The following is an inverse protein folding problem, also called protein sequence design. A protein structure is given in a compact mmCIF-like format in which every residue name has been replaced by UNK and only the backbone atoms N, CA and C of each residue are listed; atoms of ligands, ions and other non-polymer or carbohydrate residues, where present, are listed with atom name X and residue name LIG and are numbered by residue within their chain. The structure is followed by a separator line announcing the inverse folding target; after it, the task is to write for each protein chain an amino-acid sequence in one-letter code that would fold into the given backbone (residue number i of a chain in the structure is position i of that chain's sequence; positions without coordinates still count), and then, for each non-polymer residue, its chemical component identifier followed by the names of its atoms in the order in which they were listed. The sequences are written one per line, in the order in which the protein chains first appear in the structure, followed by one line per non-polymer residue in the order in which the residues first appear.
data_IF_116843064009
#
_entry.id   IF_116843064009
#
_cell.length_a   1.000
_cell.length_b   1.000
_cell.length_c   1.000
_cell.angle_alpha   90.00
_cell.angle_beta   90.00
_cell.angle_gamma   90.00
#
_symmetry.space_group_name_H-M   'P 1'
#
loop_
_entity.id
_entity.type
_entity.pdbx_description
1 polymer ?
#
# COMPACT_ATOMS: atom_id res chain seq x y z
N UNK A 1 -21.08 -42.02 -31.33
CA UNK A 1 -21.73 -40.36 -30.99
C UNK A 1 -21.11 -40.12 -29.38
N UNK A 2 -20.82 -41.33 -28.36
CA UNK A 2 -20.40 -41.42 -26.89
C UNK A 2 -19.38 -40.72 -26.79
N UNK A 3 -18.12 -41.38 -28.13
CA UNK A 3 -16.97 -41.04 -27.84
C UNK A 3 -16.49 -39.59 -27.91
N UNK A 4 -17.10 -39.15 -28.93
CA UNK A 4 -17.03 -37.39 -28.97
C UNK A 4 -17.04 -36.47 -27.83
N UNK A 5 -18.07 -36.88 -27.05
CA UNK A 5 -18.92 -36.35 -25.85
C UNK A 5 -17.36 -36.21 -24.40
N UNK A 6 -16.58 -37.49 -24.46
CA UNK A 6 -15.37 -37.73 -23.65
C UNK A 6 -14.28 -36.92 -23.56
N UNK A 7 -14.12 -36.74 -25.14
CA UNK A 7 -12.82 -35.74 -25.39
C UNK A 7 -13.27 -34.39 -25.04
N UNK A 8 -14.23 -33.67 -25.28
CA UNK A 8 -14.46 -32.33 -24.93
C UNK A 8 -14.50 -32.20 -23.53
N UNK A 9 -15.08 -32.69 -22.45
CA UNK A 9 -14.81 -33.11 -20.81
C UNK A 9 -13.36 -33.20 -20.76
N UNK A 10 -12.56 -34.23 -21.38
CA UNK A 10 -11.14 -33.57 -20.61
C UNK A 10 -10.21 -32.56 -21.26
N UNK A 11 -10.46 -32.04 -22.03
CA UNK A 11 -9.76 -30.75 -22.67
C UNK A 11 -10.53 -29.19 -21.78
N UNK A 12 -11.45 -29.63 -21.15
CA UNK A 12 -11.82 -28.45 -20.07
C UNK A 12 -11.42 -28.64 -18.58
N UNK A 13 -10.77 -29.68 -18.11
CA UNK A 13 -9.94 -29.89 -17.29
C UNK A 13 -8.23 -29.59 -17.03
N UNK A 14 -8.24 -29.40 -18.07
CA UNK A 14 -6.84 -28.98 -18.61
C UNK A 14 -6.15 -27.86 -18.20
N UNK A 15 -7.25 -26.96 -18.54
CA UNK A 15 -7.06 -25.00 -18.38
C UNK A 15 -6.92 -24.88 -17.38
N UNK A 16 -7.42 -25.37 -16.28
CA UNK A 16 -7.13 -24.89 -14.53
C UNK A 16 -6.04 -25.25 -14.00
N UNK A 17 -5.81 -26.21 -14.46
CA UNK A 17 -3.54 -27.10 -14.13
C UNK A 17 -2.77 -25.78 -14.62
N UNK A 18 -2.62 -25.33 -15.87
CA UNK A 18 -2.06 -24.75 -16.63
C UNK A 18 -2.03 -23.31 -16.24
N UNK A 19 -2.82 -22.86 -15.57
CA UNK A 19 -3.08 -21.67 -14.92
C UNK A 19 -2.36 -21.32 -13.48
N UNK A 20 -2.75 -22.54 -12.64
CA UNK A 20 -2.41 -22.92 -11.21
C UNK A 20 -0.74 -23.20 -11.47
N UNK A 21 -0.18 -23.86 -12.20
CA UNK A 21 1.05 -23.99 -12.67
C UNK A 21 1.94 -23.08 -12.84
N UNK A 22 1.52 -22.16 -13.85
CA UNK A 22 2.08 -20.37 -14.18
C UNK A 22 1.82 -19.31 -13.04
N UNK A 23 0.94 -19.72 -11.97
CA UNK A 23 1.23 -19.07 -10.74
C UNK A 23 2.10 -19.10 -9.93
N UNK A 24 2.47 -20.55 -9.94
CA UNK A 24 3.43 -21.47 -9.16
C UNK A 24 4.92 -20.81 -9.27
N UNK A 25 5.14 -21.37 -10.74
CA UNK A 25 6.18 -21.07 -11.73
C UNK A 25 6.71 -19.35 -11.66
N UNK A 26 5.28 -18.58 -11.61
CA UNK A 26 5.83 -17.25 -11.50
C UNK A 26 6.71 -16.92 -10.12
N UNK A 27 6.26 -17.32 -9.34
CA UNK A 27 6.80 -16.96 -8.08
C UNK A 27 5.82 -15.83 -7.17
N UNK A 28 6.55 -15.27 -5.69
CA UNK A 28 5.76 -14.05 -5.44
C UNK A 28 6.10 -12.88 -6.18
N UNK A 29 4.87 -11.60 -6.64
CA UNK A 29 5.22 -10.66 -6.60
C UNK A 29 6.58 -10.29 -6.03
N UNK A 30 7.45 -9.37 -6.61
CA UNK A 30 8.40 -8.51 -6.07
C UNK A 30 7.91 -7.45 -5.14
N UNK A 31 6.69 -7.26 -4.95
CA UNK A 31 5.84 -6.51 -4.05
C UNK A 31 5.02 -7.00 -3.35
N UNK A 32 4.62 -6.55 -1.94
CA UNK A 32 3.65 -7.36 -0.91
C UNK A 32 2.81 -5.83 -0.85
N UNK A 33 1.72 -6.75 -1.14
CA UNK A 33 0.58 -5.18 -0.41
C UNK A 33 0.43 -4.76 0.60
N UNK A 34 -0.01 -3.80 0.82
CA UNK A 34 0.26 -3.01 2.03
C UNK A 34 -0.76 -1.65 2.47
N UNK A 35 -1.60 -1.39 3.65
CA UNK A 35 -2.42 -0.61 4.28
C UNK A 35 -1.33 0.66 4.50
N UNK A 36 -2.09 1.93 4.30
CA UNK A 36 -1.60 2.91 5.09
C UNK A 36 -2.06 3.61 6.02
N UNK A 37 -1.59 3.85 7.56
CA UNK A 37 -1.65 4.31 8.56
C UNK A 37 -1.35 5.72 9.16
N UNK A 38 -2.02 6.45 9.88
CA UNK A 38 -1.59 7.63 10.06
C UNK A 38 -1.76 7.69 11.79
N UNK A 39 -0.13 8.49 11.94
CA UNK A 39 0.04 8.61 13.70
C UNK A 39 0.33 10.33 13.61
N UNK A 40 -0.78 10.94 13.83
CA UNK A 40 -0.22 12.30 13.85
C UNK A 40 0.18 12.96 15.36
N UNK A 41 1.58 13.22 15.90
CA UNK A 41 1.58 13.81 17.08
C UNK A 41 1.76 15.44 16.80
N UNK A 42 0.94 15.83 15.92
CA UNK A 42 1.14 17.26 15.79
C UNK A 42 -0.16 17.80 16.29
N UNK A 43 -0.09 19.17 16.80
CA UNK A 43 -1.54 19.96 16.97
C UNK A 43 -2.65 20.34 16.12
N UNK A 44 -2.40 20.07 14.52
CA UNK A 44 -3.04 20.32 13.68
C UNK A 44 -3.82 19.21 13.06
N UNK A 45 -4.80 19.24 12.32
CA UNK A 45 -5.63 18.12 11.73
C UNK A 45 -4.83 17.88 10.50
N UNK A 46 -4.97 16.62 10.26
CA UNK A 46 -3.93 16.15 8.58
C UNK A 46 -6.07 15.83 7.97
N UNK A 47 -5.91 16.54 6.97
CA UNK A 47 -7.30 16.51 6.29
C UNK A 47 -7.08 15.55 5.43
N UNK A 48 -6.26 15.45 4.66
CA UNK A 48 -5.70 13.98 3.79
C UNK A 48 -4.16 13.56 3.78
N UNK A 49 -3.81 12.40 3.41
CA UNK A 49 -2.72 12.14 3.52
C UNK A 49 -2.63 11.04 2.30
N UNK A 50 -1.14 10.58 1.79
CA UNK A 50 -0.97 9.60 1.04
C UNK A 50 0.68 9.60 0.79
N UNK A 51 0.86 8.23 0.75
CA UNK A 51 2.05 7.18 0.25
C UNK A 51 2.14 7.18 -1.31
N UNK A 52 3.55 7.61 -2.46
CA UNK A 52 3.18 7.32 -3.69
C UNK A 52 1.73 7.73 -4.07
N UNK A 53 1.12 8.38 -4.22
CA UNK A 53 -0.51 8.94 -4.72
C UNK A 53 -1.78 7.46 -3.92
N UNK A 54 -1.26 6.28 -3.42
CA UNK A 54 -2.19 5.83 -2.63
C UNK A 54 -2.49 6.31 -1.43
N UNK A 55 -3.53 6.43 -0.84
CA UNK A 55 -3.78 7.39 0.38
C UNK A 55 -5.41 7.89 0.26
N UNK A 56 -5.47 9.24 0.90
CA UNK A 56 -6.70 9.78 1.29
C UNK A 56 -7.35 9.76 2.92
N UNK A 57 -6.30 9.19 3.60
CA UNK A 57 -6.95 8.93 5.13
C UNK A 57 -6.80 10.46 5.49
N UNK A 58 -7.21 10.82 6.34
CA UNK A 58 -7.30 11.83 7.59
C UNK A 58 -7.08 11.49 8.96
N UNK A 59 -6.30 12.62 9.81
CA UNK A 59 -6.24 12.46 11.15
C UNK A 59 -6.51 13.37 12.34
N UNK A 60 -6.74 13.29 13.27
CA UNK A 60 -7.56 14.65 14.04
C UNK A 60 -6.12 15.10 14.54
N UNK A 61 -5.80 16.22 15.13
CA UNK A 61 -4.73 16.44 16.11
C UNK A 61 -4.31 15.35 17.74
N UNK A 62 -3.12 14.75 17.16
CA UNK A 62 -2.75 14.31 18.27
C UNK A 62 -3.12 12.61 18.12
N UNK A 63 -3.87 12.41 17.36
CA UNK A 63 -4.80 11.08 16.61
C UNK A 63 -3.78 9.64 16.07
N UNK A 64 -4.17 8.19 16.15
CA UNK A 64 -3.62 7.43 15.81
C UNK A 64 -4.63 6.88 15.23
N UNK A 65 -4.58 6.19 13.95
CA UNK A 65 -5.57 5.27 13.31
C UNK A 65 -4.53 3.97 12.82
N UNK A 66 -5.42 2.61 12.74
CA UNK A 66 -4.83 1.69 12.23
C UNK A 66 -4.77 1.95 10.21
N UNK A 67 -3.96 1.20 10.06
CA UNK A 67 -3.79 0.71 8.52
C UNK A 67 -4.87 0.62 8.00
N UNK A 68 -5.88 1.60 7.19
CA UNK A 68 -7.12 0.80 6.71
C UNK A 68 -7.26 1.34 5.15
N UNK A 69 -6.96 2.37 4.74
CA UNK A 69 -6.66 2.67 3.43
C UNK A 69 -5.62 1.63 2.61
N UNK A 70 -6.38 0.94 1.58
CA UNK A 70 -5.55 0.03 0.70
C UNK A 70 -5.17 0.80 -0.14
N UNK A 71 -4.52 -0.40 -1.00
CA UNK A 71 -3.92 0.06 -2.42
C UNK A 71 -2.15 0.27 -2.50
N UNK A 72 -1.32 0.71 -1.58
CA UNK A 72 -0.27 0.42 -2.11
C UNK A 72 0.66 -0.60 -2.09
N UNK A 73 1.53 -0.94 -2.34
CA UNK A 73 2.23 -2.07 -2.26
C UNK A 73 4.03 -1.80 -2.07
N UNK A 74 4.75 -2.20 -1.10
CA UNK A 74 5.89 -2.23 -0.68
C UNK A 74 6.67 -3.14 -1.09
N UNK A 75 7.94 -2.95 -1.54
CA UNK A 75 9.23 -4.21 -1.85
C UNK A 75 8.72 -5.49 -0.92
N UNK A 76 9.20 -6.40 -1.38
CA UNK A 76 9.22 -7.73 -0.10
C UNK A 76 10.58 -7.56 0.47
N UNK A 77 11.81 -7.21 0.01
CA UNK A 77 12.63 -6.96 0.69
C UNK A 77 12.91 -5.81 0.82
N UNK A 78 13.44 -4.91 1.78
CA UNK A 78 13.66 -3.73 2.01
C UNK A 78 15.18 -3.48 1.69
N UNK A 79 15.49 -2.26 0.94
CA UNK A 79 16.78 -2.14 0.54
C UNK A 79 17.17 -0.47 0.85
N UNK A 80 18.86 0.00 1.00
CA UNK A 80 19.12 0.86 1.45
C UNK A 80 18.84 2.22 0.24
N UNK A 81 18.24 3.25 1.12
CA UNK A 81 17.61 4.34 0.00
C UNK A 81 16.54 4.28 -0.58
N UNK A 82 15.13 3.43 -0.34
CA UNK A 82 14.16 2.98 -0.35
C UNK A 82 13.40 4.35 -0.25
N UNK A 83 12.62 5.47 -1.11
CA UNK A 83 12.09 6.45 -0.83
C UNK A 83 10.65 6.68 -1.32
N UNK A 84 9.71 7.17 -0.70
CA UNK A 84 8.26 6.84 -0.79
C UNK A 84 8.24 8.65 -1.09
N UNK A 85 7.34 9.01 -1.51
CA UNK A 85 6.89 10.33 -2.15
C UNK A 85 5.28 10.17 -0.97
N UNK A 86 5.53 11.10 0.13
CA UNK A 86 4.86 11.70 0.85
C UNK A 86 3.66 13.07 0.63
N UNK A 87 2.76 12.71 0.98
CA UNK A 87 1.89 13.97 0.28
C UNK A 87 0.86 14.04 1.14
N UNK A 88 0.68 15.67 2.16
CA UNK A 88 -0.67 15.82 3.05
C UNK A 88 -1.06 17.12 2.58
N UNK A 89 -2.50 16.99 3.01
CA UNK A 89 -2.87 18.57 3.34
C UNK A 89 -2.58 18.85 4.62
N UNK A 90 -2.25 19.78 5.71
CA UNK A 90 -2.83 20.41 6.50
C UNK A 90 -3.77 21.76 6.51
N UNK A 91 -4.78 21.98 6.74
CA UNK A 91 -5.97 23.07 6.41
C UNK A 91 -5.56 24.53 7.22
N UNK A 92 -5.11 25.35 6.89
CA UNK A 92 -5.21 26.74 7.98
C UNK A 92 -6.36 27.54 7.73
N UNK A 93 -7.17 26.86 8.51
CA UNK A 93 -8.39 27.82 8.47
C UNK A 93 -9.59 27.05 7.02
N UNK A 94 -9.50 28.42 6.42
CA UNK A 94 -10.65 26.96 4.81
C UNK A 94 -9.52 27.75 4.10
N UNK A 95 -8.41 27.37 4.45
CA UNK A 95 -7.34 27.20 2.86
C UNK A 95 -6.49 26.07 2.83
N UNK A 96 -6.54 25.39 2.20
CA UNK A 96 -6.13 24.16 1.91
C UNK A 96 -3.84 24.27 2.04
N UNK A 97 -3.47 23.26 2.75
CA UNK A 97 -1.98 23.98 2.98
C UNK A 97 -1.51 22.71 2.41
N UNK A 98 -1.17 22.52 1.16
CA UNK A 98 -0.38 20.67 0.59
C UNK A 98 0.63 20.92 1.09
N UNK A 99 1.60 19.66 1.73
CA UNK A 99 3.16 19.83 0.98
C UNK A 99 3.34 18.25 1.11
N UNK A 100 4.81 18.31 0.24
CA UNK A 100 5.13 16.98 -0.13
C UNK A 100 6.71 16.95 0.57
N UNK A 101 6.99 15.46 0.68
CA UNK A 101 8.43 15.27 0.76
C UNK A 101 8.38 13.97 0.46
N UNK A 102 9.82 13.54 -0.22
CA UNK A 102 10.29 12.24 -0.49
C UNK A 102 10.99 11.74 0.84
N UNK A 103 10.27 10.60 1.56
CA UNK A 103 10.81 10.42 2.95
C UNK A 103 11.52 8.70 2.76
N UNK A 104 12.32 8.72 3.32
CA UNK A 104 12.82 7.12 3.17
C UNK A 104 12.22 5.99 4.05
N UNK A 105 11.73 5.14 3.50
CA UNK A 105 11.13 4.16 4.20
C UNK A 105 12.11 3.11 4.99
N UNK A 106 11.97 3.32 6.43
CA UNK A 106 12.69 2.91 7.81
C UNK A 106 12.66 1.10 7.07
N UNK A 107 13.76 0.27 7.24
CA UNK A 107 14.07 -1.18 7.58
C UNK A 107 13.31 -1.94 8.12
N UNK A 108 12.72 -2.68 7.44
CA UNK A 108 11.93 -3.86 7.61
C UNK A 108 12.84 -5.36 7.11
N UNK A 109 12.18 -6.03 8.08
CA UNK A 109 12.90 -7.81 7.49
C UNK A 109 11.56 -8.21 7.24
N UNK A 110 10.01 -7.99 7.22
CA UNK A 110 9.13 -8.84 6.84
C UNK A 110 8.55 -7.63 6.45
N UNK A 111 7.49 -7.49 5.22
CA UNK A 111 6.94 -6.60 4.84
C UNK A 111 5.39 -6.62 5.65
N UNK A 112 5.15 -5.11 5.99
CA UNK A 112 3.61 -5.30 6.69
C UNK A 112 2.95 -3.58 6.15
N UNK A 113 2.24 -2.73 6.83
CA UNK A 113 1.92 -1.76 6.19
C UNK A 113 2.40 -0.30 6.44
N UNK A 114 1.72 0.36 6.36
CA UNK A 114 2.54 1.94 5.93
C UNK A 114 1.98 2.78 6.92
N UNK A 115 3.18 3.02 7.97
CA UNK A 115 2.50 4.10 9.11
C UNK A 115 3.37 5.43 8.35
N UNK A 116 3.07 6.72 8.25
CA UNK A 116 2.88 8.07 8.13
C UNK A 116 2.90 8.82 9.56
N UNK A 117 4.25 8.67 10.10
CA UNK A 117 4.19 9.57 11.15
C UNK A 117 4.36 11.06 10.99
N UNK A 118 3.73 11.94 11.71
CA UNK A 118 3.54 13.54 11.64
C UNK A 118 4.27 13.66 12.57
N UNK A 119 5.35 14.47 12.94
CA UNK A 119 5.99 15.41 14.01
C UNK A 119 5.72 16.53 14.42
N UNK A 120 5.54 17.41 15.06
CA UNK A 120 5.88 18.79 15.38
C UNK A 120 7.22 19.32 14.51
N UNK A 121 7.44 20.62 13.95
CA UNK A 121 8.55 20.86 13.54
C UNK A 121 9.16 21.31 14.71
N UNK A 122 10.64 20.49 15.03
CA UNK A 122 11.81 21.21 16.35
C UNK A 122 11.61 22.68 15.38
N UNK A 123 11.75 23.95 16.43
CA UNK A 123 12.24 25.09 15.94
C UNK A 123 13.85 25.09 16.78
#
# INVERSE_FOLDING_TARGET
MKWIICLGVALLLSGCALKARQLEEAGPSPTAGAQVGIVNHTGESIYSASVDGAGGANMARWGAGGAEVCCTSIPRVWYPGMMVLVRWNMPEGHTDVVKEKMVEVEKYDEPGDIYMHFFPMMR
#
